data_IF_607960288809
#
_entry.id   IF_607960288809
#
_cell.length_a   1.000
_cell.length_b   1.000
_cell.length_c   1.000
_cell.angle_alpha   90.00
_cell.angle_beta   90.00
_cell.angle_gamma   90.00
#
_symmetry.space_group_name_H-M   'P 1'
#
loop_
_entity.id
_entity.type
_entity.pdbx_description
1 polymer ?
2 polymer ?
3 non-polymer ?
4 non-polymer ?
5 non-polymer ?
6 non-polymer ?
7 water ?
#
loop_
_entity_poly.entity_id
_entity_poly.type
_entity_poly.pdbx_seq_one_letter_code
_entity_poly.pdbx_strand_id
2 'polydeoxyribonucleotide' '(DC)(DC)' ?
#
# COMPACT_ATOMS: atom_id res chain seq x y z
N UNK A 1 -28.14 3.90 2.25
CA UNK A 1 -27.83 5.38 2.15
C UNK A 1 -26.34 5.60 1.85
N UNK A 2 -25.49 5.14 2.78
CA UNK A 2 -24.03 5.01 2.56
C UNK A 2 -23.67 3.60 2.05
N UNK A 3 -24.66 2.72 1.92
CA UNK A 3 -24.50 1.37 1.38
C UNK A 3 -23.76 1.38 0.03
N UNK A 4 -22.80 0.47 -0.09
CA UNK A 4 -21.96 0.31 -1.31
C UNK A 4 -22.31 -0.99 -2.03
N UNK A 5 -22.98 -1.92 -1.34
CA UNK A 5 -23.17 -3.24 -1.84
C UNK A 5 -24.49 -3.33 -2.60
N UNK A 6 -24.38 -3.52 -3.92
CA UNK A 6 -25.53 -3.90 -4.78
C UNK A 6 -25.05 -4.94 -5.79
N UNK A 7 -25.89 -5.26 -6.81
CA UNK A 7 -25.51 -6.29 -7.81
C UNK A 7 -24.21 -5.94 -8.54
N UNK A 8 -23.94 -4.65 -8.72
CA UNK A 8 -22.76 -4.26 -9.48
C UNK A 8 -21.47 -4.39 -8.63
N UNK A 9 -21.60 -4.51 -7.32
CA UNK A 9 -20.40 -4.57 -6.41
C UNK A 9 -19.49 -5.72 -6.78
N UNK A 10 -20.10 -6.82 -7.28
CA UNK A 10 -19.46 -8.02 -7.60
C UNK A 10 -18.92 -8.02 -9.03
N UNK A 11 -19.14 -6.92 -9.77
CA UNK A 11 -18.84 -6.85 -11.16
C UNK A 11 -17.75 -5.84 -11.47
N UNK A 12 -17.04 -6.08 -12.59
CA UNK A 12 -15.99 -5.19 -13.02
C UNK A 12 -16.62 -3.84 -13.41
N UNK A 13 -15.92 -2.77 -13.09
CA UNK A 13 -16.29 -1.45 -13.54
C UNK A 13 -15.38 -1.10 -14.73
N UNK A 14 -15.96 -1.01 -15.95
CA UNK A 14 -15.22 -0.72 -17.17
C UNK A 14 -14.44 0.59 -17.10
N UNK A 15 -14.95 1.54 -16.32
CA UNK A 15 -14.56 2.91 -16.37
C UNK A 15 -14.55 3.47 -14.96
N UNK A 16 -13.70 2.94 -14.05
CA UNK A 16 -13.70 3.39 -12.68
C UNK A 16 -13.17 4.83 -12.67
N UNK A 17 -13.71 5.64 -11.76
CA UNK A 17 -13.27 6.99 -11.63
C UNK A 17 -12.62 7.15 -10.25
N UNK A 18 -11.30 6.99 -10.22
CA UNK A 18 -10.55 6.91 -8.93
C UNK A 18 -10.68 8.23 -8.17
N UNK A 19 -10.52 9.38 -8.82
CA UNK A 19 -10.57 10.64 -8.15
C UNK A 19 -11.96 10.84 -7.57
N UNK A 20 -12.99 10.50 -8.31
CA UNK A 20 -14.36 10.63 -7.80
C UNK A 20 -14.58 9.77 -6.55
N UNK A 21 -14.08 8.54 -6.55
CA UNK A 21 -14.25 7.64 -5.40
C UNK A 21 -13.54 8.25 -4.20
N UNK A 22 -12.32 8.73 -4.40
CA UNK A 22 -11.51 9.30 -3.33
C UNK A 22 -12.25 10.51 -2.71
N UNK A 23 -12.76 11.40 -3.56
CA UNK A 23 -13.50 12.54 -3.08
C UNK A 23 -14.75 12.10 -2.33
N UNK A 24 -15.52 11.16 -2.86
CA UNK A 24 -16.67 10.65 -2.19
C UNK A 24 -16.32 10.09 -0.82
N UNK A 25 -15.29 9.25 -0.76
CA UNK A 25 -15.00 8.53 0.43
C UNK A 25 -14.40 9.43 1.52
N UNK A 26 -13.62 10.42 1.11
CA UNK A 26 -13.07 11.37 2.02
C UNK A 26 -14.22 12.08 2.73
N UNK A 27 -15.23 12.43 1.93
CA UNK A 27 -16.44 13.15 2.42
C UNK A 27 -17.26 12.22 3.33
N UNK A 28 -17.52 10.99 2.88
CA UNK A 28 -18.53 10.10 3.51
C UNK A 28 -17.93 9.36 4.72
N UNK A 29 -16.63 9.04 4.67
CA UNK A 29 -16.07 8.17 5.72
C UNK A 29 -14.95 8.75 6.56
N UNK A 30 -14.29 9.85 6.14
CA UNK A 30 -13.12 10.37 6.83
C UNK A 30 -13.25 11.85 7.17
N UNK A 31 -14.52 12.30 7.25
CA UNK A 31 -14.86 13.64 7.83
C UNK A 31 -14.13 14.75 7.09
N UNK A 32 -13.79 14.50 5.82
CA UNK A 32 -13.10 15.49 5.01
C UNK A 32 -11.60 15.65 5.30
N UNK A 33 -11.03 14.85 6.19
CA UNK A 33 -9.71 15.08 6.71
C UNK A 33 -8.56 14.64 5.80
N UNK A 34 -8.87 13.98 4.69
CA UNK A 34 -7.79 13.46 3.77
C UNK A 34 -7.69 14.33 2.52
N UNK A 35 -8.10 15.59 2.64
CA UNK A 35 -8.06 16.55 1.51
C UNK A 35 -6.67 16.61 0.83
N UNK A 36 -5.56 16.64 1.59
CA UNK A 36 -4.18 16.81 1.10
C UNK A 36 -3.51 15.49 0.66
N UNK A 37 -4.23 14.38 0.70
CA UNK A 37 -3.70 13.07 0.29
C UNK A 37 -3.91 12.91 -1.21
N UNK A 38 -2.87 12.42 -1.87
CA UNK A 38 -2.79 12.25 -3.32
C UNK A 38 -3.04 10.77 -3.63
N UNK A 39 -4.05 10.45 -4.41
CA UNK A 39 -4.29 9.06 -4.82
C UNK A 39 -4.10 8.96 -6.33
N UNK A 40 -3.34 7.96 -6.78
CA UNK A 40 -3.13 7.73 -8.21
C UNK A 40 -3.06 6.24 -8.52
N UNK A 41 -3.39 5.91 -9.78
CA UNK A 41 -3.07 4.64 -10.35
C UNK A 41 -1.57 4.54 -10.56
N UNK A 42 -1.09 3.30 -10.41
CA UNK A 42 0.26 2.92 -10.85
C UNK A 42 0.10 1.91 -11.98
N UNK A 43 0.69 2.15 -13.15
CA UNK A 43 0.57 1.27 -14.31
C UNK A 43 1.50 0.05 -14.19
N UNK A 44 2.61 0.21 -13.48
CA UNK A 44 3.58 -0.90 -13.39
C UNK A 44 3.63 -1.65 -12.06
N UNK A 45 2.99 -1.13 -10.99
CA UNK A 45 3.04 -1.77 -9.72
C UNK A 45 2.30 -3.10 -9.81
N UNK A 46 3.02 -4.19 -9.52
CA UNK A 46 2.44 -5.54 -9.44
C UNK A 46 2.74 -6.22 -8.10
N UNK A 47 3.66 -5.68 -7.26
CA UNK A 47 4.05 -6.34 -6.05
C UNK A 47 2.95 -6.22 -4.98
N UNK A 48 2.15 -5.13 -5.02
CA UNK A 48 1.13 -4.82 -4.07
C UNK A 48 -0.08 -4.30 -4.85
N UNK A 49 -1.28 -4.57 -4.33
CA UNK A 49 -2.51 -4.01 -4.93
C UNK A 49 -2.66 -2.51 -4.60
N UNK A 50 -2.22 -2.14 -3.40
CA UNK A 50 -2.28 -0.78 -2.92
C UNK A 50 -1.16 -0.51 -1.97
N UNK A 51 -0.65 0.71 -1.97
CA UNK A 51 0.34 1.17 -1.02
C UNK A 51 0.02 2.61 -0.60
N UNK A 52 0.61 2.98 0.52
CA UNK A 52 0.81 4.34 0.91
C UNK A 52 2.29 4.70 1.02
N UNK A 53 2.54 5.97 0.93
CA UNK A 53 3.86 6.53 1.21
C UNK A 53 3.66 7.84 1.98
N UNK A 54 4.61 8.16 2.85
CA UNK A 54 4.42 9.25 3.78
C UNK A 54 5.58 10.23 3.62
N UNK A 55 5.31 11.54 3.59
CA UNK A 55 6.43 12.54 3.73
C UNK A 55 6.82 12.67 5.21
N UNK A 58 2.48 15.15 4.16
CA UNK A 58 1.99 14.73 2.84
C UNK A 58 1.97 13.22 2.78
N UNK A 59 0.88 12.68 2.25
CA UNK A 59 0.66 11.26 2.16
C UNK A 59 0.18 10.94 0.75
N UNK A 60 0.68 9.81 0.19
CA UNK A 60 0.30 9.42 -1.14
C UNK A 60 -0.19 7.98 -1.11
N UNK A 61 -1.23 7.72 -1.91
CA UNK A 61 -1.76 6.38 -2.09
C UNK A 61 -1.56 6.03 -3.57
N UNK A 62 -1.15 4.76 -3.80
CA UNK A 62 -1.13 4.23 -5.17
C UNK A 62 -1.91 2.92 -5.26
N UNK A 63 -2.65 2.75 -6.34
CA UNK A 63 -3.38 1.52 -6.62
C UNK A 63 -2.87 0.87 -7.88
N UNK A 64 -2.77 -0.44 -7.86
CA UNK A 64 -2.24 -1.23 -9.01
C UNK A 64 -3.28 -1.34 -10.12
N UNK A 65 -3.00 -0.71 -11.25
CA UNK A 65 -3.83 -0.90 -12.41
C UNK A 65 -3.72 -2.35 -12.88
N UNK A 66 -2.53 -2.98 -13.01
CA UNK A 66 -2.48 -4.36 -13.48
C UNK A 66 -3.30 -5.30 -12.57
N UNK A 67 -3.28 -5.09 -11.24
CA UNK A 67 -3.95 -6.04 -10.35
C UNK A 67 -5.44 -5.72 -10.24
N UNK A 68 -5.85 -4.46 -10.35
CA UNK A 68 -7.25 -4.08 -10.01
C UNK A 68 -8.15 -3.75 -11.20
N UNK A 69 -7.62 -3.37 -12.37
CA UNK A 69 -8.46 -2.83 -13.45
C UNK A 69 -9.53 -3.86 -13.89
N UNK A 70 -9.21 -5.15 -13.92
CA UNK A 70 -10.20 -6.10 -14.39
C UNK A 70 -10.82 -6.89 -13.24
N UNK A 71 -10.66 -6.45 -11.99
CA UNK A 71 -11.28 -7.12 -10.88
C UNK A 71 -12.63 -6.47 -10.60
N UNK A 72 -13.52 -7.19 -9.88
CA UNK A 72 -14.81 -6.64 -9.45
C UNK A 72 -14.58 -5.31 -8.72
N UNK A 73 -15.54 -4.39 -8.80
CA UNK A 73 -15.38 -3.08 -8.22
C UNK A 73 -15.22 -3.13 -6.70
N UNK A 74 -15.73 -4.16 -6.04
CA UNK A 74 -15.49 -4.30 -4.61
C UNK A 74 -13.99 -4.34 -4.27
N UNK A 75 -13.17 -4.92 -5.15
CA UNK A 75 -11.72 -5.05 -4.87
C UNK A 75 -11.04 -3.70 -4.96
N UNK A 76 -11.37 -2.89 -5.95
CA UNK A 76 -10.83 -1.55 -6.04
C UNK A 76 -11.27 -0.75 -4.80
N UNK A 77 -12.55 -0.78 -4.48
CA UNK A 77 -13.09 0.01 -3.39
C UNK A 77 -12.52 -0.44 -2.05
N UNK A 78 -12.50 -1.75 -1.79
CA UNK A 78 -11.99 -2.24 -0.50
C UNK A 78 -10.48 -1.95 -0.39
N UNK A 79 -9.74 -2.03 -1.50
CA UNK A 79 -8.32 -1.72 -1.40
C UNK A 79 -8.11 -0.22 -1.09
N UNK A 80 -8.85 0.62 -1.81
CA UNK A 80 -8.75 2.04 -1.66
C UNK A 80 -9.09 2.42 -0.19
N UNK A 81 -10.22 1.90 0.33
CA UNK A 81 -10.60 2.25 1.68
C UNK A 81 -9.54 1.77 2.71
N UNK A 82 -8.97 0.59 2.45
CA UNK A 82 -7.93 0.08 3.31
C UNK A 82 -6.77 1.07 3.39
N UNK A 83 -6.31 1.53 2.20
CA UNK A 83 -5.21 2.45 2.17
C UNK A 83 -5.58 3.84 2.77
N UNK A 84 -6.83 4.25 2.62
CA UNK A 84 -7.28 5.51 3.20
C UNK A 84 -7.31 5.46 4.71
N UNK A 85 -7.57 4.27 5.31
CA UNK A 85 -7.48 4.15 6.74
C UNK A 85 -6.02 4.37 7.20
N UNK A 86 -5.07 3.72 6.50
CA UNK A 86 -3.65 4.02 6.83
C UNK A 86 -3.35 5.51 6.71
N UNK A 87 -3.80 6.16 5.65
CA UNK A 87 -3.56 7.56 5.44
C UNK A 87 -4.17 8.38 6.60
N UNK A 88 -5.40 8.05 6.99
CA UNK A 88 -6.07 8.77 8.09
C UNK A 88 -5.26 8.66 9.38
N UNK A 89 -4.79 7.45 9.74
CA UNK A 89 -3.99 7.31 10.96
C UNK A 89 -2.71 8.13 10.85
N UNK A 90 -2.10 8.22 9.67
CA UNK A 90 -0.94 9.06 9.47
C UNK A 90 -1.27 10.52 9.69
N UNK A 91 -2.29 11.03 8.98
CA UNK A 91 -2.61 12.47 8.92
C UNK A 91 -2.97 12.95 10.34
N UNK A 92 -3.54 12.05 11.16
CA UNK A 92 -4.06 12.38 12.50
C UNK A 92 -3.10 11.97 13.61
N UNK A 93 -1.89 11.56 13.24
CA UNK A 93 -0.80 11.23 14.18
C UNK A 93 -1.23 10.13 15.14
N UNK A 94 -1.96 9.13 14.64
CA UNK A 94 -2.46 7.99 15.38
C UNK A 94 -2.01 6.66 14.76
N UNK A 95 -0.73 6.60 14.40
CA UNK A 95 -0.17 5.47 13.65
C UNK A 95 0.91 4.82 14.52
N UNK A 96 0.65 4.79 15.84
CA UNK A 96 1.66 4.40 16.84
C UNK A 96 1.48 2.93 17.28
N UNK A 97 0.39 2.26 16.85
CA UNK A 97 0.21 0.81 17.14
C UNK A 97 1.45 0.03 16.68
N UNK A 98 1.85 -0.98 17.47
CA UNK A 98 3.04 -1.81 17.16
C UNK A 98 2.83 -2.54 15.83
N UNK A 99 1.61 -3.06 15.61
CA UNK A 99 1.31 -3.93 14.48
C UNK A 99 0.79 -3.06 13.31
N UNK A 100 0.97 -3.60 12.09
CA UNK A 100 0.60 -2.93 10.83
C UNK A 100 -0.87 -2.54 10.84
N UNK A 101 -1.73 -3.45 11.35
CA UNK A 101 -3.17 -3.30 11.41
C UNK A 101 -3.63 -3.57 12.85
N UNK A 102 -3.37 -2.62 13.74
CA UNK A 102 -3.69 -2.79 15.13
C UNK A 102 -5.10 -2.33 15.43
N UNK A 103 -5.43 -2.16 16.72
CA UNK A 103 -6.78 -1.75 17.10
C UNK A 103 -7.26 -0.46 16.40
N UNK A 104 -6.38 0.52 16.23
CA UNK A 104 -6.78 1.82 15.62
C UNK A 104 -7.21 1.63 14.15
N UNK A 105 -6.46 0.83 13.38
CA UNK A 105 -6.87 0.46 12.01
C UNK A 105 -8.22 -0.24 12.01
N UNK A 106 -8.36 -1.23 12.92
CA UNK A 106 -9.47 -2.09 12.91
C UNK A 106 -10.74 -1.34 13.31
N UNK A 107 -10.62 -0.31 14.13
CA UNK A 107 -11.80 0.53 14.51
C UNK A 107 -12.41 1.16 13.26
N UNK A 108 -11.59 1.80 12.42
CA UNK A 108 -12.11 2.39 11.20
C UNK A 108 -12.63 1.34 10.21
N UNK A 109 -11.92 0.22 10.09
CA UNK A 109 -12.34 -0.86 9.20
C UNK A 109 -13.74 -1.32 9.57
N UNK A 110 -13.95 -1.59 10.88
CA UNK A 110 -15.30 -2.07 11.37
C UNK A 110 -16.37 -1.00 11.09
N UNK A 111 -16.02 0.24 11.41
CA UNK A 111 -16.98 1.36 11.24
C UNK A 111 -17.44 1.49 9.78
N UNK A 112 -16.45 1.53 8.86
CA UNK A 112 -16.81 1.72 7.45
C UNK A 112 -17.53 0.49 6.90
N UNK A 113 -17.15 -0.74 7.30
CA UNK A 113 -17.85 -1.91 6.91
C UNK A 113 -19.32 -1.83 7.38
N UNK A 114 -19.53 -1.34 8.62
CA UNK A 114 -20.86 -1.21 9.19
C UNK A 114 -21.70 -0.23 8.39
N UNK A 115 -21.10 0.89 8.02
CA UNK A 115 -21.83 1.94 7.27
C UNK A 115 -22.19 1.48 5.86
N UNK A 116 -21.33 0.67 5.27
CA UNK A 116 -21.38 0.44 3.82
C UNK A 116 -21.84 -0.97 3.47
N UNK A 117 -21.67 -1.96 4.37
CA UNK A 117 -21.87 -3.34 3.98
C UNK A 117 -20.66 -4.01 3.33
N UNK A 118 -19.59 -3.25 3.15
CA UNK A 118 -18.33 -3.72 2.57
C UNK A 118 -17.60 -4.64 3.54
N UNK A 119 -16.47 -5.17 3.06
CA UNK A 119 -15.64 -6.14 3.80
C UNK A 119 -14.16 -5.76 3.65
N UNK A 120 -13.81 -4.55 4.08
CA UNK A 120 -12.43 -4.16 4.24
C UNK A 120 -11.83 -5.16 5.22
N UNK A 121 -10.61 -5.63 4.94
CA UNK A 121 -9.95 -6.60 5.84
C UNK A 121 -8.52 -6.17 6.12
N UNK A 122 -7.91 -6.76 7.16
CA UNK A 122 -6.53 -6.53 7.48
C UNK A 122 -5.63 -7.21 6.45
N UNK A 123 -6.15 -8.22 5.74
CA UNK A 123 -5.43 -9.16 4.86
C UNK A 123 -5.96 -8.99 3.42
N UNK A 124 -5.21 -9.45 2.42
CA UNK A 124 -5.55 -9.34 0.98
C UNK A 124 -6.44 -10.52 0.57
N UNK A 125 -7.37 -10.28 -0.35
CA UNK A 125 -8.41 -11.25 -0.61
C UNK A 125 -8.35 -11.75 -2.05
N UNK A 126 -7.23 -11.54 -2.76
CA UNK A 126 -7.09 -12.00 -4.17
C UNK A 126 -5.64 -12.32 -4.57
N UNK A 127 -5.53 -13.19 -5.60
CA UNK A 127 -4.33 -13.98 -6.01
C UNK A 127 -3.80 -14.77 -4.81
N UNK A 128 -4.69 -15.53 -4.17
CA UNK A 128 -4.39 -16.15 -2.88
C UNK A 128 -3.09 -16.96 -2.98
N UNK A 129 -2.90 -17.74 -4.05
CA UNK A 129 -1.77 -18.67 -4.04
C UNK A 129 -0.45 -17.93 -4.29
N UNK A 130 -0.47 -16.90 -5.15
CA UNK A 130 0.74 -16.17 -5.38
C UNK A 130 1.26 -15.59 -4.05
N UNK A 131 0.36 -14.95 -3.32
CA UNK A 131 0.67 -14.26 -2.09
C UNK A 131 1.06 -15.22 -0.97
N UNK A 132 0.44 -16.39 -1.00
CA UNK A 132 0.59 -17.33 0.09
C UNK A 132 2.04 -17.79 0.14
N UNK A 133 2.66 -17.97 -1.03
CA UNK A 133 4.02 -18.46 -1.14
C UNK A 133 5.05 -17.31 -1.06
N UNK A 134 4.75 -16.20 -1.72
CA UNK A 134 5.62 -15.03 -1.73
C UNK A 134 5.27 -14.15 -0.52
N UNK A 135 5.55 -14.66 0.67
CA UNK A 135 4.99 -14.21 1.91
C UNK A 135 6.01 -13.55 2.84
N UNK A 136 7.31 -13.50 2.47
CA UNK A 136 8.29 -12.81 3.28
C UNK A 136 8.47 -11.38 2.72
N UNK A 137 8.10 -10.40 3.54
CA UNK A 137 7.99 -8.99 3.05
C UNK A 137 8.88 -8.11 3.89
N UNK A 138 9.61 -7.23 3.18
CA UNK A 138 10.33 -6.15 3.80
C UNK A 138 9.91 -4.84 3.13
N UNK A 139 10.01 -3.74 3.88
CA UNK A 139 9.89 -2.41 3.27
C UNK A 139 11.10 -1.57 3.69
N UNK A 140 11.71 -0.93 2.68
CA UNK A 140 12.71 0.11 2.94
C UNK A 140 12.04 1.29 3.65
N UNK A 141 12.69 1.79 4.70
CA UNK A 141 12.22 2.98 5.43
C UNK A 141 12.92 4.23 4.89
N UNK A 142 13.43 4.14 3.65
CA UNK A 142 14.13 5.25 2.98
C UNK A 142 13.26 5.89 1.90
N UNK A 143 13.82 6.87 1.15
CA UNK A 143 13.12 7.56 0.07
C UNK A 143 12.66 6.73 -1.15
N UNK A 144 13.24 5.55 -1.38
CA UNK A 144 12.79 4.70 -2.49
C UNK A 144 11.33 4.25 -2.24
N UNK A 145 10.82 4.46 -1.02
CA UNK A 145 9.41 4.17 -0.67
C UNK A 145 8.47 4.89 -1.64
N UNK A 146 8.93 6.03 -2.17
CA UNK A 146 8.11 6.86 -3.06
C UNK A 146 8.43 6.51 -4.51
N UNK A 147 9.40 5.63 -4.70
CA UNK A 147 9.89 5.34 -6.00
C UNK A 147 9.11 4.18 -6.57
N UNK A 148 8.46 4.41 -7.70
CA UNK A 148 7.84 3.32 -8.44
C UNK A 148 8.94 2.44 -9.03
N UNK A 149 8.62 1.16 -9.36
CA UNK A 149 7.36 0.48 -9.21
C UNK A 149 7.22 -0.36 -7.94
N UNK A 150 8.24 -0.37 -7.07
CA UNK A 150 8.24 -1.23 -5.88
C UNK A 150 7.85 -0.48 -4.61
N UNK A 151 8.01 0.87 -4.56
CA UNK A 151 7.65 1.68 -3.40
C UNK A 151 8.23 1.13 -2.09
N UNK A 152 9.50 0.71 -2.17
CA UNK A 152 10.26 0.30 -0.97
C UNK A 152 10.09 -1.17 -0.61
N UNK A 153 9.16 -1.87 -1.24
CA UNK A 153 8.87 -3.31 -0.86
C UNK A 153 9.80 -4.30 -1.54
N UNK A 154 10.09 -5.40 -0.83
CA UNK A 154 10.67 -6.60 -1.36
C UNK A 154 9.82 -7.77 -0.84
N UNK A 155 9.38 -8.64 -1.71
CA UNK A 155 8.54 -9.78 -1.26
C UNK A 155 9.08 -11.02 -1.96
N UNK A 156 9.39 -12.02 -1.05
CA UNK A 156 10.14 -13.23 -1.46
C UNK A 156 9.38 -14.49 -1.02
N UNK A 157 9.64 -15.61 -1.73
CA UNK A 157 9.05 -16.96 -1.35
C UNK A 157 9.97 -17.66 -0.35
N UNK A 158 11.11 -17.07 -0.02
CA UNK A 158 11.98 -17.58 1.01
C UNK A 158 12.45 -16.46 1.91
N UNK A 159 12.85 -16.84 3.11
CA UNK A 159 13.25 -15.93 4.14
C UNK A 159 14.70 -15.50 3.96
N UNK A 160 14.94 -14.66 2.95
CA UNK A 160 16.28 -14.19 2.64
C UNK A 160 16.22 -12.65 2.47
N UNK A 161 16.74 -11.90 3.46
CA UNK A 161 16.59 -10.43 3.44
C UNK A 161 17.43 -9.82 2.34
N UNK A 162 17.03 -8.67 1.81
CA UNK A 162 17.85 -7.98 0.83
C UNK A 162 19.27 -7.76 1.37
N UNK A 163 20.23 -7.88 0.46
CA UNK A 163 21.65 -7.85 0.85
C UNK A 163 22.50 -7.43 -0.34
N UNK A 164 23.83 -7.33 -0.13
CA UNK A 164 24.77 -6.97 -1.19
C UNK A 164 24.85 -8.04 -2.29
N UNK A 165 24.32 -9.24 -2.06
CA UNK A 165 24.34 -10.27 -3.08
C UNK A 165 23.08 -10.18 -3.95
N UNK A 166 22.28 -9.14 -3.72
CA UNK A 166 21.27 -8.78 -4.70
C UNK A 166 21.92 -7.82 -5.71
N UNK A 167 21.64 -8.05 -7.00
CA UNK A 167 22.32 -7.35 -8.08
C UNK A 167 21.87 -5.90 -8.12
N UNK A 168 20.75 -5.61 -7.44
CA UNK A 168 20.16 -4.28 -7.46
C UNK A 168 20.62 -3.44 -6.25
N UNK A 169 21.33 -4.10 -5.34
CA UNK A 169 21.74 -3.53 -4.07
C UNK A 169 22.58 -2.23 -4.21
N UNK A 170 23.63 -2.24 -5.04
CA UNK A 170 24.62 -1.15 -5.01
C UNK A 170 23.93 0.20 -5.24
N UNK A 171 23.08 0.24 -6.25
CA UNK A 171 22.32 1.42 -6.66
C UNK A 171 21.38 1.85 -5.53
N UNK A 172 20.73 0.87 -4.89
CA UNK A 172 19.85 1.18 -3.82
C UNK A 172 20.61 1.91 -2.69
N UNK A 173 21.79 1.38 -2.33
CA UNK A 173 22.58 1.89 -1.23
C UNK A 173 23.08 3.30 -1.57
N UNK A 174 23.34 3.54 -2.86
CA UNK A 174 23.90 4.79 -3.35
C UNK A 174 22.82 5.88 -3.51
N UNK A 175 21.60 5.49 -3.91
CA UNK A 175 20.56 6.45 -4.27
C UNK A 175 19.57 6.64 -3.14
N UNK A 176 19.47 5.64 -2.25
CA UNK A 176 18.51 5.65 -1.23
C UNK A 176 19.17 5.52 0.15
N UNK A 177 19.76 4.34 0.43
CA UNK A 177 20.52 4.07 1.68
C UNK A 177 19.66 3.69 2.88
N UNK A 178 18.34 3.46 2.69
CA UNK A 178 17.47 3.14 3.86
C UNK A 178 17.70 1.73 4.39
N UNK A 179 17.07 1.38 5.52
CA UNK A 179 17.15 -0.02 5.99
C UNK A 179 15.85 -0.75 5.66
N UNK A 180 15.99 -1.99 5.14
CA UNK A 180 14.84 -2.85 4.96
C UNK A 180 14.42 -3.38 6.32
N UNK A 181 13.13 -3.21 6.61
CA UNK A 181 12.50 -3.69 7.84
C UNK A 181 11.56 -4.86 7.46
N UNK A 182 11.68 -5.99 8.16
CA UNK A 182 10.82 -7.11 7.89
C UNK A 182 9.42 -6.84 8.44
N UNK A 183 8.39 -6.99 7.58
CA UNK A 183 7.04 -6.68 7.99
C UNK A 183 6.07 -7.86 7.84
N UNK A 184 6.44 -8.94 7.13
CA UNK A 184 5.55 -10.07 7.02
C UNK A 184 6.39 -11.33 6.89
N UNK A 185 5.89 -12.46 7.42
CA UNK A 185 6.50 -13.79 7.20
C UNK A 185 5.37 -14.83 7.11
X LIG C 1 4.67 -1.07 5.34
X LIG C 1 3.70 -1.92 4.69
X LIG C 1 4.00 0.28 5.30
X LIG C 1 4.87 1.35 5.56
X LIG D 1 5.00 -10.45 -9.60
X LIG D 1 4.09 -11.54 -9.40
X LIG D 1 5.26 -10.26 -11.10
X LIG D 1 4.11 -9.69 -11.74
X LIG D 1 4.04 -9.98 -13.14
X LIG D 1 2.59 -9.90 -13.63
X LIG D 1 1.53 -10.86 -9.68
X LIG D 1 0.71 -9.99 -10.47
X LIG D 1 0.87 -10.20 -11.98
X LIG D 1 1.73 -9.27 -12.66
X LIG E 1 -2.53 -2.41 5.26
X LIG F 1 15.33 2.30 -0.19
X LIG G 1 -0.78 -1.21 2.95
X LIG G 1 0.43 -2.06 3.25
X LIG G 1 0.20 -3.11 4.35
X LIG G 1 -0.79 -4.10 3.74
X LIG G 1 1.56 -3.76 4.61
X LIG G 1 1.56 -4.56 5.90
X LIG G 1 -0.57 -0.24 2.19
X LIG G 1 -1.92 -1.55 3.43
X LIG G 1 -0.34 -4.76 2.77
X LIG G 1 -1.97 -4.15 4.24
X LIG G 1 2.27 -4.14 6.85
X LIG G 1 0.78 -5.56 5.93
X LIG G 1 -0.38 -2.52 5.53
#
# INVERSE_FOLDING_TARGET
SLSLVDASWELVDPTPDLQALFVQFNDQFFWGQLEAVEVKWSVRMTLCAGICSYEGKMCSIRLSEPLLKLRPRKDLVETLLHEMIHAYLFVTNNDKDREGHGPEFCKHMHRINSLTGANITVYHTFHDEVDEYRRHWWRCNGPCQHRPPYYGYVKRATNREPSAHDYWWAEHQKTCGGTYIKIKE
EDO C1 O1 C2 O2
PGE C1 O1 C2 O2 C3 C4 O4 C6 C5 O3
ZN ZN
ZN ZN
FLC CAC CA CB CBC CG CGC OA1 OA2 OB1 OB2 OG1 OG2 OHB
#
